data_IF_547511365515
#
_entry.id   IF_547511365515
#
_cell.length_a   1.000
_cell.length_b   1.000
_cell.length_c   1.000
_cell.angle_alpha   90.00
_cell.angle_beta   90.00
_cell.angle_gamma   90.00
#
_symmetry.space_group_name_H-M   'P 1'
#
loop_
_entity.id
_entity.type
_entity.pdbx_description
1 polymer ?
#
# COMPACT_ATOMS: atom_id res chain seq x y z
N UNK A 1 20.25 22.66 -7.99
CA UNK A 1 19.70 21.66 -8.33
C UNK A 1 19.81 20.57 -7.30
N UNK A 2 17.92 19.87 -8.01
CA UNK A 2 17.46 19.34 -7.39
C UNK A 2 18.01 17.58 -7.80
N UNK A 3 18.36 16.86 -6.90
CA UNK A 3 19.29 15.30 -7.68
C UNK A 3 18.21 14.84 -7.29
N UNK A 4 17.31 14.62 -8.18
CA UNK A 4 16.53 13.14 -8.43
C UNK A 4 17.31 11.97 -8.48
N UNK A 5 17.29 11.62 -6.99
CA UNK A 5 17.90 10.11 -6.65
C UNK A 5 16.77 9.23 -7.33
N UNK A 6 16.45 8.93 -8.46
CA UNK A 6 16.31 7.43 -8.76
C UNK A 6 16.58 6.15 -8.25
N UNK A 7 15.76 6.50 -6.79
CA UNK A 7 15.95 4.92 -6.43
C UNK A 7 15.33 3.88 -6.72
N UNK A 8 15.94 2.87 -7.59
CA UNK A 8 15.62 1.70 -8.51
C UNK A 8 14.91 0.75 -7.19
N UNK A 9 13.89 0.97 -6.46
CA UNK A 9 13.25 0.14 -5.59
C UNK A 9 12.59 -1.42 -6.99
N UNK A 10 14.65 -2.20 -5.76
CA UNK A 10 14.24 -3.63 -6.47
C UNK A 10 12.84 -4.31 -5.94
N UNK A 11 12.26 -4.56 -7.00
CA UNK A 11 10.86 -5.50 -6.58
C UNK A 11 10.73 -6.51 -5.57
N UNK A 12 10.44 -6.90 -4.42
CA UNK A 12 10.28 -7.81 -3.50
C UNK A 12 9.22 -8.65 -4.54
N UNK A 13 10.12 -9.75 -4.42
CA UNK A 13 9.46 -11.36 -5.49
C UNK A 13 9.17 -12.01 -4.63
N UNK A 14 8.16 -12.81 -4.98
CA UNK A 14 7.91 -13.73 -3.99
C UNK A 14 8.29 -15.04 -5.07
N UNK A 15 9.43 -16.17 -5.41
CA UNK A 15 9.99 -16.69 -6.17
C UNK A 15 8.83 -18.21 -6.31
N UNK A 16 8.14 -18.04 -5.45
CA UNK A 16 7.63 -19.31 -4.54
C UNK A 16 6.08 -19.32 -5.83
N UNK A 17 5.73 -17.77 -5.89
CA UNK A 17 4.30 -17.79 -6.61
C UNK A 17 4.42 -16.59 -7.66
N UNK A 18 6.07 -16.37 -8.43
CA UNK A 18 5.91 -15.54 -9.41
C UNK A 18 5.20 -14.29 -9.44
N UNK A 19 4.85 -13.78 -8.28
CA UNK A 19 3.88 -12.28 -7.64
C UNK A 19 5.25 -11.22 -7.29
N UNK A 20 5.07 -10.07 -8.24
CA UNK A 20 5.40 -9.17 -7.28
C UNK A 20 4.81 -8.55 -6.48
N UNK A 21 5.37 -7.88 -5.72
CA UNK A 21 4.74 -7.18 -4.38
C UNK A 21 5.86 -6.02 -4.67
N UNK A 22 5.01 -5.03 -4.78
CA UNK A 22 5.80 -3.59 -5.29
C UNK A 22 5.81 -2.65 -4.06
N UNK A 23 6.82 -2.53 -3.05
CA UNK A 23 6.63 -1.28 -2.48
C UNK A 23 6.78 0.12 -2.69
N UNK A 24 5.71 0.90 -2.80
CA UNK A 24 5.54 2.64 -3.53
C UNK A 24 6.18 3.41 -2.55
N UNK A 25 7.76 4.01 -3.06
CA UNK A 25 8.97 4.73 -2.07
C UNK A 25 8.11 6.18 -2.26
N UNK A 26 8.33 6.85 -1.57
CA UNK A 26 7.98 8.48 -1.99
C UNK A 26 8.76 8.99 -3.50
N UNK A 27 8.28 9.50 -3.66
CA UNK A 27 8.50 10.30 -5.00
C UNK A 27 7.63 9.73 -6.35
N UNK A 28 7.91 9.57 -7.60
CA UNK A 28 7.89 9.42 -8.98
C UNK A 28 7.58 8.34 -9.28
N UNK A 29 6.72 6.80 -9.47
CA UNK A 29 7.28 5.43 -9.40
C UNK A 29 6.34 5.61 -11.13
N UNK A 30 6.75 4.71 -11.73
CA UNK A 30 6.13 4.20 -13.49
C UNK A 30 6.00 2.49 -13.16
N UNK A 31 4.71 2.51 -13.77
CA UNK A 31 3.85 1.32 -13.81
C UNK A 31 2.71 0.64 -14.46
N UNK A 32 2.88 -0.42 -15.15
CA UNK A 32 1.60 -0.88 -15.76
C UNK A 32 0.35 -1.13 -14.89
N UNK A 33 -0.29 -0.29 -14.50
CA UNK A 33 -1.52 -0.29 -13.81
C UNK A 33 -3.07 -1.65 -13.83
N UNK A 34 -3.02 -0.75 -15.73
CA UNK A 34 -4.23 -0.98 -16.31
C UNK A 34 -4.10 -2.40 -17.30
N UNK A 35 -3.22 -2.76 -17.44
CA UNK A 35 -2.11 -3.73 -18.20
C UNK A 35 -2.42 -3.91 -19.85
N UNK A 36 -2.29 -2.36 -20.15
CA UNK A 36 -2.05 -2.24 -21.83
C UNK A 36 -1.00 -2.05 -22.39
N UNK A 37 0.23 -2.02 -21.43
CA UNK A 37 1.53 -1.79 -22.06
C UNK A 37 2.01 -0.74 -21.88
N UNK A 38 1.46 0.28 -21.41
CA UNK A 38 1.79 1.73 -21.27
C UNK A 38 2.32 1.98 -19.86
N UNK A 39 3.37 2.73 -19.47
CA UNK A 39 3.23 2.65 -17.64
C UNK A 39 3.03 4.00 -17.50
N UNK A 40 1.63 3.64 -16.47
CA UNK A 40 1.12 5.09 -15.75
C UNK A 40 2.11 5.41 -14.62
N UNK A 41 1.68 6.42 -14.11
CA UNK A 41 2.18 7.42 -13.07
C UNK A 41 1.91 7.08 -11.62
N UNK A 42 2.68 6.74 -10.34
CA UNK A 42 2.20 6.95 -9.29
C UNK A 42 3.05 7.80 -8.36
N UNK A 43 2.09 8.76 -7.88
CA UNK A 43 3.16 9.59 -7.26
C UNK A 43 3.03 9.53 -5.67
N UNK A 44 3.56 9.57 -4.94
CA UNK A 44 3.89 9.29 -3.39
C UNK A 44 4.34 10.29 -2.99
N UNK A 45 3.99 10.85 -1.83
CA UNK A 45 4.29 12.02 -1.18
C UNK A 45 4.50 12.09 0.14
N UNK A 46 5.31 12.24 1.47
CA UNK A 46 5.55 12.16 2.83
C UNK A 46 4.75 13.66 2.90
N UNK A 47 4.54 13.96 3.99
CA UNK A 47 4.65 15.15 4.51
C UNK A 47 4.09 14.75 6.50
N UNK A 48 4.89 15.51 6.97
CA UNK A 48 5.28 15.90 8.55
C UNK A 48 4.18 16.85 8.70
N UNK A 49 4.02 16.26 10.43
CA UNK A 49 2.84 17.40 10.95
C UNK A 49 3.61 18.55 11.71
N UNK A 50 3.22 19.72 11.92
CA UNK A 50 4.32 20.47 12.45
C UNK A 50 5.15 20.36 13.78
N UNK A 51 4.57 19.54 14.53
CA UNK A 51 4.68 19.37 16.24
C UNK A 51 5.43 17.95 16.03
N UNK A 52 6.18 17.34 14.81
CA UNK A 52 7.01 16.18 14.65
C UNK A 52 6.26 14.88 15.05
N UNK A 53 6.73 13.77 14.47
CA UNK A 53 6.36 12.65 15.10
C UNK A 53 5.09 11.54 14.12
N UNK A 54 4.80 12.66 13.21
CA UNK A 54 3.69 11.78 12.34
C UNK A 54 4.29 11.92 11.56
N UNK A 55 4.53 11.27 10.59
CA UNK A 55 4.86 10.90 8.62
C UNK A 55 3.27 10.19 8.42
N UNK A 56 2.72 10.93 7.58
CA UNK A 56 2.07 10.68 6.60
C UNK A 56 2.41 10.76 5.32
N UNK A 57 1.88 9.39 4.43
CA UNK A 57 2.35 9.24 3.10
C UNK A 57 0.51 9.29 2.10
N UNK A 58 1.09 10.18 1.21
CA UNK A 58 0.15 10.42 0.23
C UNK A 58 0.25 9.37 -0.90
N UNK A 59 -0.67 8.63 -1.23
CA UNK A 59 -0.80 7.83 -2.82
C UNK A 59 -1.56 8.03 -3.86
N UNK A 60 -1.09 8.75 -5.15
CA UNK A 60 -1.79 9.44 -6.38
C UNK A 60 -1.55 8.61 -7.04
N UNK A 61 -2.25 7.87 -8.46
CA UNK A 61 -2.44 6.81 -9.43
C UNK A 61 -3.07 7.65 -10.28
N UNK A 62 -2.26 7.98 -11.40
CA UNK A 62 -2.70 8.29 -12.98
C UNK A 62 -2.34 7.37 -13.95
N UNK A 63 -3.56 7.26 -14.82
CA UNK A 63 -3.73 6.56 -16.11
C UNK A 63 -2.72 7.16 -17.16
N UNK A 64 -1.65 6.41 -18.02
CA UNK A 64 -1.12 7.16 -19.26
C UNK A 64 -2.02 6.91 -20.43
N UNK A 65 -2.37 7.92 -21.30
CA UNK A 65 -3.03 8.05 -22.46
C UNK A 65 -2.34 7.13 -23.27
N UNK A 66 -2.41 6.47 -24.43
CA UNK A 66 -1.31 6.19 -25.98
C UNK A 66 -1.44 7.48 -26.42
N UNK A 67 -2.17 8.87 -26.15
CA UNK A 67 -1.68 10.13 -26.41
C UNK A 67 -0.75 10.75 -25.57
N UNK A 68 -0.76 10.42 -24.24
CA UNK A 68 0.54 10.84 -23.39
C UNK A 68 -0.19 11.84 -22.31
N UNK A 69 -1.45 11.63 -22.32
CA UNK A 69 -2.86 12.36 -21.48
C UNK A 69 -2.23 11.34 -19.82
N UNK A 70 -2.79 12.40 -18.71
CA UNK A 70 -2.74 11.37 -17.51
C UNK A 70 -4.10 11.72 -16.86
N UNK A 71 -4.74 10.40 -16.57
CA UNK A 71 -6.09 10.73 -16.26
C UNK A 71 -6.13 9.95 -14.64
N UNK A 72 -6.61 10.31 -14.00
CA UNK A 72 -6.50 10.23 -12.49
C UNK A 72 -7.53 8.75 -12.14
N UNK A 73 -7.17 8.01 -11.45
CA UNK A 73 -7.57 6.83 -11.39
C UNK A 73 -8.14 6.61 -9.93
N UNK A 74 -9.44 6.74 -9.64
CA UNK A 74 -9.59 6.79 -8.55
C UNK A 74 -9.69 5.13 -7.58
N UNK A 75 -9.93 6.48 -6.27
CA UNK A 75 -10.02 4.30 -5.42
C UNK A 75 -11.35 4.84 -4.43
N UNK A 76 -12.25 3.51 -3.98
CA UNK A 76 -13.34 3.38 -3.35
C UNK A 76 -12.60 3.91 -2.05
N UNK A 77 -13.29 4.58 -1.05
CA UNK A 77 -13.28 4.90 -0.12
C UNK A 77 -14.92 4.97 0.52
N UNK A 78 -14.79 4.93 2.40
CA UNK A 78 -15.99 4.55 3.27
C UNK A 78 -17.02 5.80 2.77
N UNK A 79 -16.83 6.92 1.85
CA UNK A 79 -17.73 8.00 2.07
C UNK A 79 -17.93 8.49 0.84
N UNK A 80 -17.95 7.32 -0.41
CA UNK A 80 -17.62 7.82 -1.59
C UNK A 80 -15.82 7.51 -2.26
N UNK A 81 -15.72 7.96 -3.55
CA UNK A 81 -14.28 8.62 -4.32
C UNK A 81 -13.54 9.28 -3.65
N UNK A 82 -11.98 8.30 -3.54
CA UNK A 82 -11.27 9.40 -2.98
C UNK A 82 -9.81 9.66 -4.17
N UNK A 83 -9.65 10.48 -4.09
CA UNK A 83 -8.65 11.14 -4.94
C UNK A 83 -7.40 10.23 -4.27
N UNK A 84 -6.75 10.30 -3.52
CA UNK A 84 -5.38 9.42 -3.18
C UNK A 84 -5.59 8.73 -1.57
N UNK A 85 -4.80 7.81 -1.72
CA UNK A 85 -5.15 7.10 0.09
C UNK A 85 -3.67 7.58 0.66
N UNK A 86 -3.83 7.67 2.17
CA UNK A 86 -3.26 8.37 3.05
C UNK A 86 -2.40 7.00 3.59
N UNK A 87 -1.31 7.17 4.21
CA UNK A 87 -1.04 6.02 5.20
C UNK A 87 -0.38 6.95 6.45
N UNK A 88 -0.27 6.41 7.35
CA UNK A 88 0.75 6.74 8.60
C UNK A 88 1.50 5.85 8.81
N UNK A 89 2.67 7.05 9.79
CA UNK A 89 3.74 6.01 10.65
C UNK A 89 4.18 7.32 11.50
N UNK A 90 4.24 6.46 12.42
CA UNK A 90 5.24 7.43 13.54
C UNK A 90 6.22 7.04 14.17
N UNK A 91 7.40 7.98 14.54
CA UNK A 91 8.05 8.00 15.59
C UNK A 91 8.60 7.36 16.31
N UNK A 92 9.41 6.13 16.87
CA UNK A 92 8.99 5.36 17.95
C UNK A 92 7.95 3.64 17.53
N UNK A 93 7.93 3.13 18.02
CA UNK A 93 7.58 1.88 18.36
C UNK A 93 7.69 1.22 19.17
N UNK A 94 7.38 -0.24 19.17
CA UNK A 94 7.66 -1.34 19.67
C UNK A 94 8.92 -2.22 19.96
N UNK A 95 9.73 -2.15 19.09
CA UNK A 95 11.02 -1.84 19.29
C UNK A 95 12.12 -0.99 19.33
N UNK A 96 12.68 -0.67 20.29
CA UNK A 96 13.66 0.11 20.58
C UNK A 96 14.60 0.58 19.65
N UNK A 97 14.52 -0.32 18.91
CA UNK A 97 15.92 -0.34 17.71
C UNK A 97 15.50 0.32 16.09
N UNK A 98 14.45 0.53 16.48
CA UNK A 98 13.34 1.28 15.03
C UNK A 98 12.96 2.32 15.18
N UNK A 99 13.65 3.24 14.48
CA UNK A 99 13.22 4.86 14.09
C UNK A 99 12.02 5.06 14.37
N UNK A 100 11.09 4.41 12.87
CA UNK A 100 9.57 4.72 12.65
C UNK A 100 9.04 3.48 12.29
N UNK A 101 8.03 3.61 12.81
CA UNK A 101 6.78 2.47 12.67
C UNK A 101 5.61 2.79 11.94
N UNK A 102 5.43 2.13 11.00
CA UNK A 102 3.90 2.16 10.08
C UNK A 102 3.11 2.18 10.60
N UNK A 103 1.76 2.63 11.00
CA UNK A 103 0.98 2.22 11.24
C UNK A 103 0.19 1.54 10.25
N UNK A 104 0.18 2.43 9.01
CA UNK A 104 -0.69 1.86 8.09
C UNK A 104 0.36 1.64 6.70
N UNK A 105 0.36 0.90 5.77
CA UNK A 105 1.00 0.86 4.24
C UNK A 105 0.30 0.16 2.97
N UNK A 106 0.75 0.56 2.10
CA UNK A 106 0.02 0.00 1.02
C UNK A 106 1.34 -0.34 0.23
N UNK A 107 0.89 -1.60 -0.44
CA UNK A 107 1.45 -2.73 -1.63
C UNK A 107 0.77 -2.54 -2.93
N UNK A 108 1.28 -2.01 -3.94
CA UNK A 108 0.86 -2.59 -5.08
C UNK A 108 1.45 -3.93 -5.94
N UNK A 109 0.01 -4.75 -6.02
CA UNK A 109 0.59 -6.23 -6.08
C UNK A 109 -0.48 -6.77 -7.63
N UNK A 110 0.60 -7.18 -8.23
CA UNK A 110 -0.02 -7.42 -9.94
C UNK A 110 0.01 -9.01 -9.95
N UNK A 111 -1.16 -9.50 -10.10
CA UNK A 111 -1.15 -10.81 -10.60
C UNK A 111 -1.63 -10.93 -12.19
N UNK A 112 -1.80 -12.03 -12.78
CA UNK A 112 -2.20 -12.90 -13.70
C UNK A 112 -4.04 -12.30 -13.49
N UNK A 113 -4.94 -12.38 -12.71
CA UNK A 113 -6.31 -11.73 -12.16
C UNK A 113 -6.53 -10.68 -12.30
N UNK A 114 -5.17 -9.41 -11.97
CA UNK A 114 -5.27 -8.19 -12.30
C UNK A 114 -4.29 -7.41 -11.08
N UNK A 115 -4.59 -6.24 -11.35
CA UNK A 115 -4.03 -5.03 -10.27
C UNK A 115 -4.30 -4.96 -9.06
N UNK A 116 -3.97 -4.98 -7.94
CA UNK A 116 -4.16 -4.39 -6.81
C UNK A 116 -3.44 -3.85 -5.78
N UNK A 117 -4.37 -2.94 -5.39
CA UNK A 117 -4.47 -1.70 -4.48
C UNK A 117 -3.93 -2.54 -2.91
N UNK A 118 -2.88 -3.01 -1.77
CA UNK A 118 -3.39 -3.70 -0.40
C UNK A 118 -2.85 -2.88 0.33
N UNK A 119 -3.51 -2.45 1.11
CA UNK A 119 -3.72 -1.66 2.20
C UNK A 119 -3.79 -2.27 3.70
N UNK A 120 -3.14 -2.21 4.90
CA UNK A 120 -2.75 -2.84 5.83
C UNK A 120 -2.38 -1.74 6.80
N UNK A 121 -3.51 -1.94 8.10
CA UNK A 121 -3.42 -1.17 8.70
C UNK A 121 -3.38 -1.67 10.50
N UNK A 122 -2.40 -0.88 11.14
CA UNK A 122 -2.80 -1.33 12.79
C UNK A 122 -4.38 -1.46 13.12
N UNK A 123 -4.38 -2.02 13.97
CA UNK A 123 -5.81 -2.15 14.60
C UNK A 123 -5.92 -2.64 16.04
N UNK A 124 -5.04 -1.77 17.20
CA UNK A 124 -4.86 -1.51 18.46
C UNK A 124 -6.47 -1.07 18.79
N UNK A 125 -7.51 -2.36 19.34
CA UNK A 125 -8.51 -1.83 20.10
C UNK A 125 -7.71 -1.63 21.43
N UNK A 126 -8.12 -0.37 21.45
CA UNK A 126 -7.71 0.43 23.33
C UNK A 126 -6.42 1.10 23.33
N UNK A 127 -6.67 2.99 23.34
CA UNK A 127 -5.49 2.84 23.81
C UNK A 127 -4.62 3.73 22.20
N UNK A 128 -4.83 5.28 22.05
CA UNK A 128 -4.09 5.38 21.75
C UNK A 128 -2.33 5.98 21.32
N UNK A 129 -1.96 5.46 23.19
CA UNK A 129 -0.76 5.67 23.04
C UNK A 129 -0.43 4.59 23.36
N UNK A 130 -1.08 3.06 23.73
CA UNK A 130 -0.69 1.54 23.37
C UNK A 130 -0.49 1.18 21.84
N UNK A 131 -1.17 2.28 20.86
CA UNK A 131 -1.23 1.68 19.36
C UNK A 131 0.16 1.73 18.33
N UNK A 132 1.03 2.83 19.55
CA UNK A 132 2.75 3.02 18.97
C UNK A 132 3.87 2.25 19.26
N UNK A 133 3.54 1.36 20.88
CA UNK A 133 4.43 0.71 21.84
C UNK A 133 4.15 -0.98 21.68
N UNK A 134 2.89 -1.19 21.27
CA UNK A 134 2.55 -2.42 21.56
C UNK A 134 2.05 -2.80 19.90
N UNK A 135 2.56 -4.60 20.37
CA UNK A 135 2.22 -5.43 18.84
C UNK A 135 0.49 -5.16 18.95
N UNK A 136 -0.05 -5.33 17.32
CA UNK A 136 -1.37 -5.45 16.94
C UNK A 136 -1.84 -6.30 16.28
N UNK A 137 -3.07 -6.77 15.76
CA UNK A 137 -3.41 -7.20 15.17
C UNK A 137 -3.74 -6.10 13.76
N UNK A 138 -3.63 -6.83 12.26
CA UNK A 138 -3.50 -5.96 11.43
C UNK A 138 -4.70 -5.67 10.58
N UNK A 139 -5.13 -4.98 9.73
CA UNK A 139 -6.59 -5.67 9.28
C UNK A 139 -6.00 -5.07 8.16
N UNK A 140 -6.34 -5.94 6.68
CA UNK A 140 -5.84 -6.08 5.16
C UNK A 140 -7.31 -5.42 4.80
N UNK A 141 -7.04 -4.48 3.75
CA UNK A 141 -7.89 -4.27 3.29
C UNK A 141 -7.41 -3.97 1.18
N UNK A 142 -8.41 -5.08 0.95
CA UNK A 142 -7.72 -5.22 -0.75
C UNK A 142 -8.56 -4.52 -1.78
N UNK A 143 -8.43 -3.79 -2.72
CA UNK A 143 -9.08 -3.10 -3.55
C UNK A 143 -8.38 -3.07 -4.88
N UNK A 144 -9.34 -4.28 -6.15
CA UNK A 144 -8.99 -4.31 -7.39
C UNK A 144 -9.42 -3.55 -8.33
N UNK A 145 -8.25 -3.16 -8.94
CA UNK A 145 -8.37 -2.18 -10.48
C UNK A 145 -9.62 -2.72 -11.12
N UNK A 146 -10.58 -1.93 -11.67
CA UNK A 146 -11.69 -2.21 -12.62
C UNK A 146 -11.18 -1.89 -13.88
N UNK A 147 -11.20 -2.00 -14.69
CA UNK A 147 -10.71 -1.63 -16.44
C UNK A 147 -11.79 -0.89 -16.08
N UNK A 148 -13.11 -1.38 -16.23
CA UNK A 148 -14.35 -0.63 -17.15
C UNK A 148 -14.36 0.70 -16.55
N UNK A 149 -14.48 0.84 -15.31
CA UNK A 149 -14.89 1.98 -13.85
C UNK A 149 -13.41 2.91 -13.98
N UNK A 150 -11.80 2.57 -14.44
CA UNK A 150 -10.59 3.04 -14.31
C UNK A 150 -10.61 3.04 -13.15
N UNK A 151 -10.94 2.92 -11.99
CA UNK A 151 -10.72 3.17 -10.55
C UNK A 151 -10.22 1.97 -9.76
N UNK A 152 -10.01 1.75 -9.00
CA UNK A 152 -9.82 0.71 -7.45
C UNK A 152 -10.89 0.71 -6.91
N UNK A 153 -11.36 -0.34 -7.10
CA UNK A 153 -12.79 -1.18 -5.83
C UNK A 153 -12.43 -1.59 -5.07
N UNK A 154 -13.16 -1.58 -3.68
CA UNK A 154 -12.88 -2.92 -2.69
C UNK A 154 -13.38 -3.84 -2.73
N UNK A 155 -12.53 -4.38 -2.79
CA UNK A 155 -12.23 -6.19 -3.39
C UNK A 155 -13.09 -7.24 -2.05
N UNK A 156 -11.71 -7.49 -0.67
CA UNK A 156 -12.06 -8.13 0.23
C UNK A 156 -10.94 -7.53 1.38
N UNK A 157 -11.45 -7.93 2.19
CA UNK A 157 -10.59 -7.78 3.44
C UNK A 157 -10.28 -8.84 4.40
N UNK A 158 -8.99 -8.58 5.06
CA UNK A 158 -8.58 -10.00 6.01
C UNK A 158 -8.63 -9.25 7.55
N UNK A 159 -8.88 -9.51 8.59
CA UNK A 159 -8.22 -9.65 9.80
C UNK A 159 -7.35 -10.70 10.06
N UNK A 160 -6.09 -9.80 10.28
CA UNK A 160 -4.54 -11.05 10.49
C UNK A 160 -4.59 -11.28 12.17
N UNK A 161 -4.87 -12.73 12.19
CA UNK A 161 -4.69 -13.13 13.42
C UNK A 161 -3.89 -13.17 14.27
N UNK A 162 -2.67 -12.33 14.00
CA UNK A 162 -1.12 -12.10 14.36
C UNK A 162 -0.89 -10.92 14.82
N UNK A 163 -0.30 -10.66 15.45
CA UNK A 163 0.21 -9.03 16.04
C UNK A 163 1.21 -9.05 15.77
N UNK A 164 1.39 -7.86 14.94
CA UNK A 164 2.48 -6.63 14.85
C UNK A 164 3.47 -6.05 15.12
N UNK A 165 4.12 -5.60 15.67
CA UNK A 165 4.79 -3.80 15.53
C UNK A 165 4.41 -3.26 14.48
N UNK A 166 4.41 -3.25 13.22
CA UNK A 166 4.71 -2.80 12.06
C UNK A 166 3.55 -2.96 11.03
N UNK A 167 3.00 -2.21 10.80
CA UNK A 167 1.92 -2.93 9.31
C UNK A 167 2.86 -3.68 8.31
N UNK A 168 3.58 -2.97 7.82
CA UNK A 168 4.71 -3.16 6.79
C UNK A 168 5.19 -4.80 7.53
N UNK A 169 5.20 -5.52 8.34
CA UNK A 169 5.76 -7.07 8.76
C UNK A 169 4.98 -7.74 8.41
N UNK A 170 3.54 -7.45 8.35
CA UNK A 170 2.49 -8.59 7.06
C UNK A 170 2.86 -8.88 5.57
N UNK A 171 3.72 -7.97 5.09
CA UNK A 171 4.41 -8.42 3.41
C UNK A 171 5.42 -9.05 3.69
N UNK A 172 6.23 -9.33 5.06
CA UNK A 172 7.97 -9.70 4.93
C UNK A 172 7.16 -11.43 5.76
N UNK A 173 5.90 -11.49 6.25
CA UNK A 173 5.63 -13.02 6.60
C UNK A 173 4.71 -13.66 5.94
N UNK A 174 5.62 -14.75 5.46
CA UNK A 174 5.27 -16.15 4.55
C UNK A 174 3.47 -16.35 4.38
N UNK A 175 3.37 -16.40 5.63
CA UNK A 175 1.92 -17.38 6.33
C UNK A 175 0.84 -16.06 5.95
N UNK A 176 1.30 -15.19 6.41
CA UNK A 176 -0.15 -13.85 6.10
C UNK A 176 -0.18 -13.45 4.42
N UNK A 177 1.15 -13.65 4.08
CA UNK A 177 1.40 -13.03 2.47
C UNK A 177 1.03 -14.35 1.28
N UNK A 178 1.09 -15.68 1.87
CA UNK A 178 0.09 -16.62 1.43
C UNK A 178 -1.28 -16.49 1.41
N UNK A 179 -1.38 -16.09 2.72
CA UNK A 179 -3.45 -15.92 2.53
C UNK A 179 -3.91 -14.34 2.16
N UNK A 180 -2.81 -13.40 1.95
CA UNK A 180 -3.50 -12.66 1.02
C UNK A 180 -3.82 -12.79 -0.56
N UNK A 181 -2.48 -14.04 -0.48
CA UNK A 181 -2.57 -14.20 -1.64
C UNK A 181 -3.37 -15.10 -2.35
N UNK A 182 -4.38 -15.80 -1.69
CA UNK A 182 -5.47 -16.76 -1.69
C UNK A 182 -6.80 -15.41 -1.83
N UNK A 183 -6.56 -14.74 -0.96
CA UNK A 183 -7.60 -13.55 -1.26
C UNK A 183 -7.52 -12.80 -2.43
N UNK A 184 -6.70 -12.76 -3.82
CA UNK A 184 -6.37 -12.42 -4.41
C UNK A 184 -7.04 -12.89 -6.00
N UNK A 185 -6.53 -14.57 -5.45
CA UNK A 185 -6.79 -15.57 -6.69
C UNK A 185 -8.81 -16.02 -6.67
N UNK A 186 -9.46 -15.38 -5.89
CA UNK A 186 -10.88 -15.34 -6.19
C UNK A 186 -11.67 -16.48 -5.86
N UNK A 187 -11.39 -17.06 -4.77
CA UNK A 187 -11.94 -18.34 -4.20
C UNK A 187 -13.51 -17.37 -3.79
N UNK A 188 -14.48 -17.93 -4.09
CA UNK A 188 -15.67 -17.73 -3.53
C UNK A 188 -15.89 -18.98 -2.06
#
# INVERSE_FOLDING_TARGET
MVIIELINARPSYDIETGKTIKELKNGISYMDINGDNIKDLIVVGDFVTPWGGNIYTAYSFYQKTPEGKLLYIPIEGEKGTEAVVYTHSKIGGCNVKKEITKISTVRLINTESGTYLVFAEKNCKEDINKFISDKCFVKVKVFRYDYEDKMFRKYKSLDVKRLFCDAEEVFGDSKVLHEIFNLLKGGN
#
